data_IF_110196587915
#
_entry.id   IF_110196587915
#
_cell.length_a   1.000
_cell.length_b   1.000
_cell.length_c   1.000
_cell.angle_alpha   90.00
_cell.angle_beta   90.00
_cell.angle_gamma   90.00
#
_symmetry.space_group_name_H-M   'P 1'
#
loop_
_entity.id
_entity.type
_entity.pdbx_description
1 polymer ?
#
# COMPACT_ATOMS: atom_id res chain seq x y z
N UNK A 1 11.09 16.88 9.41
CA UNK A 1 10.57 18.13 9.80
C UNK A 1 11.95 18.89 10.29
N UNK A 2 11.53 20.40 10.57
CA UNK A 2 12.58 21.19 10.73
C UNK A 2 13.23 20.86 12.05
N UNK A 3 12.52 20.77 13.06
CA UNK A 3 13.14 20.64 13.69
C UNK A 3 13.87 19.09 14.41
N UNK A 4 14.99 18.74 14.43
CA UNK A 4 15.46 17.59 14.58
C UNK A 4 15.02 16.40 15.11
N UNK A 5 14.50 17.35 16.48
CA UNK A 5 13.75 16.23 17.68
C UNK A 5 12.60 15.47 16.74
N UNK A 6 12.03 16.37 15.94
CA UNK A 6 10.70 15.56 15.40
C UNK A 6 10.99 14.50 14.54
N UNK A 7 12.02 13.93 13.91
CA UNK A 7 12.23 13.05 12.71
C UNK A 7 12.34 11.83 13.88
N UNK A 8 11.24 11.02 13.89
CA UNK A 8 11.09 9.57 14.22
C UNK A 8 11.85 8.82 12.89
N UNK A 9 12.48 7.68 13.51
CA UNK A 9 13.44 6.92 12.30
C UNK A 9 12.74 5.72 11.90
N UNK A 10 12.13 4.97 10.90
CA UNK A 10 11.12 3.91 11.31
C UNK A 10 11.92 3.50 9.95
N UNK A 11 11.68 1.57 9.41
CA UNK A 11 11.51 1.27 8.02
C UNK A 11 10.45 1.64 7.22
N UNK A 12 10.87 0.90 6.17
CA UNK A 12 9.65 1.22 4.97
C UNK A 12 9.39 -0.19 5.01
N UNK A 13 8.15 -1.06 4.96
CA UNK A 13 7.36 -1.58 4.96
C UNK A 13 7.87 -2.90 3.61
N UNK A 14 8.26 -3.65 3.83
CA UNK A 14 8.99 -4.84 3.05
C UNK A 14 8.16 -5.97 2.81
N UNK A 15 7.68 -6.83 1.70
CA UNK A 15 7.71 -5.72 0.33
C UNK A 15 6.37 -4.73 0.57
N UNK A 16 6.66 -3.70 -0.05
CA UNK A 16 6.06 -2.33 0.03
C UNK A 16 4.59 -2.59 -0.22
N UNK A 17 3.19 -2.31 -0.24
CA UNK A 17 2.24 -2.39 -0.08
C UNK A 17 1.69 -2.26 -1.39
N UNK A 18 0.41 -2.91 -2.08
CA UNK A 18 0.04 -2.60 -3.19
C UNK A 18 -0.91 -1.28 -2.96
N UNK A 19 -1.54 -1.14 -2.23
CA UNK A 19 -2.68 -0.31 -2.18
C UNK A 19 -2.58 0.27 -0.96
N UNK A 20 -2.17 1.80 -0.85
CA UNK A 20 -2.68 2.77 0.31
C UNK A 20 -3.55 3.94 0.11
N UNK A 21 -4.83 4.10 0.57
CA UNK A 21 -5.92 4.90 0.81
C UNK A 21 -5.41 6.60 0.03
N UNK A 22 -6.07 7.42 -0.85
CA UNK A 22 -6.00 8.06 -0.72
C UNK A 22 -5.61 9.16 0.36
N UNK A 23 -4.76 10.35 0.93
CA UNK A 23 -4.72 11.33 1.81
C UNK A 23 -3.80 9.96 3.16
N UNK A 24 -3.51 8.90 2.70
CA UNK A 24 -3.20 8.80 3.84
C UNK A 24 -1.83 9.05 4.20
N UNK A 25 -1.16 9.09 5.22
CA UNK A 25 -0.17 9.98 6.23
C UNK A 25 0.84 8.82 6.25
N UNK A 26 1.91 8.88 5.80
CA UNK A 26 3.04 7.50 6.56
C UNK A 26 4.15 8.43 6.43
N UNK A 27 5.00 7.15 7.86
CA UNK A 27 6.79 8.13 7.60
C UNK A 27 7.32 6.62 7.57
N UNK A 28 8.67 7.08 6.45
CA UNK A 28 9.22 5.83 6.21
C UNK A 28 11.04 6.83 6.52
N UNK A 29 11.71 6.12 6.81
CA UNK A 29 12.84 6.63 7.43
C UNK A 29 12.59 7.67 8.27
N UNK A 30 13.20 8.95 8.11
CA UNK A 30 12.89 10.35 8.75
C UNK A 30 11.90 11.50 7.65
N UNK A 31 11.27 10.69 7.08
CA UNK A 31 10.36 11.60 6.06
C UNK A 31 8.66 11.23 6.53
N UNK A 32 7.75 12.18 6.01
CA UNK A 32 6.85 12.17 5.90
C UNK A 32 6.24 12.33 4.65
N UNK A 33 5.54 11.22 4.44
CA UNK A 33 4.58 11.57 2.94
C UNK A 33 2.88 11.66 3.20
N UNK A 34 2.30 12.37 2.49
CA UNK A 34 0.99 12.04 1.80
C UNK A 34 0.33 11.45 0.78
N UNK A 35 -0.18 10.32 0.36
CA UNK A 35 -0.43 10.13 -0.68
C UNK A 35 -1.95 10.78 -1.45
N UNK A 36 -1.23 11.54 -2.32
CA UNK A 36 -1.82 12.43 -3.12
C UNK A 36 -3.42 11.49 -3.44
N UNK A 37 -3.16 10.33 -3.96
CA UNK A 37 -4.22 9.28 -4.49
C UNK A 37 -3.70 8.27 -4.53
N UNK A 38 -4.82 6.95 -4.50
CA UNK A 38 -4.52 5.70 -4.31
C UNK A 38 -3.26 4.80 -5.12
N UNK A 39 -2.55 4.18 -4.53
CA UNK A 39 -1.39 3.96 -4.77
C UNK A 39 -0.48 3.17 -3.93
N UNK A 40 0.69 2.27 -4.33
CA UNK A 40 1.47 1.04 -3.72
C UNK A 40 2.50 2.11 -3.07
N UNK A 41 2.52 1.49 -1.63
CA UNK A 41 2.96 2.19 -0.62
C UNK A 41 3.77 1.77 0.01
N UNK A 42 5.21 2.02 0.54
CA UNK A 42 6.32 1.77 1.48
C UNK A 42 6.24 2.29 2.79
N UNK A 43 5.35 3.53 3.08
CA UNK A 43 5.22 4.28 4.44
C UNK A 43 4.99 3.36 5.47
N UNK A 44 5.27 3.63 6.52
CA UNK A 44 4.39 3.10 7.69
C UNK A 44 3.17 4.05 7.87
N UNK A 45 2.13 3.58 7.71
CA UNK A 45 0.95 4.14 7.72
C UNK A 45 0.60 4.97 9.41
N UNK A 46 0.30 6.21 9.66
CA UNK A 46 0.05 6.74 10.81
C UNK A 46 -0.99 7.35 11.05
N UNK A 47 -1.93 7.83 10.04
CA UNK A 47 -3.09 8.43 10.14
C UNK A 47 -3.70 8.83 8.01
N UNK A 48 -4.57 9.69 8.58
CA UNK A 48 -5.49 9.89 7.56
C UNK A 48 -5.92 11.62 7.15
N UNK A 49 -5.57 12.33 5.65
CA UNK A 49 -6.15 13.96 6.27
C UNK A 49 -6.77 13.95 5.44
N UNK A 50 -7.05 15.05 4.78
CA UNK A 50 -7.52 16.05 3.56
C UNK A 50 -6.96 15.71 2.37
N UNK A 51 -7.73 15.49 0.87
CA UNK A 51 -7.15 15.65 -0.16
C UNK A 51 -5.84 16.71 -0.28
N UNK A 52 -5.07 16.43 -0.70
CA UNK A 52 -3.68 17.01 -1.06
C UNK A 52 -3.79 17.36 -3.07
N UNK A 53 -4.46 16.45 -3.58
CA UNK A 53 -4.49 16.73 -4.57
C UNK A 53 -5.92 16.53 -5.72
N UNK A 54 -6.20 18.17 -6.10
CA UNK A 54 -7.78 18.15 -6.94
C UNK A 54 -8.10 17.55 -7.61
N UNK A 55 -7.60 16.72 -8.23
CA UNK A 55 -7.94 16.31 -9.81
C UNK A 55 -8.30 17.36 -10.76
N UNK A 56 -9.21 16.62 -11.66
CA UNK A 56 -10.10 17.55 -12.65
C UNK A 56 -10.24 18.71 -12.29
N UNK A 57 -11.07 19.25 -11.61
CA UNK A 57 -12.13 20.08 -10.57
C UNK A 57 -11.77 20.16 -9.15
N UNK A 58 -10.46 20.85 -8.99
CA UNK A 58 -9.61 21.72 -7.59
C UNK A 58 -11.07 22.35 -6.72
N UNK A 59 -11.19 22.10 -5.89
CA UNK A 59 -12.04 22.65 -4.83
C UNK A 59 -11.20 24.16 -4.50
N UNK A 60 -11.86 24.87 -3.27
CA UNK A 60 -11.37 26.26 -3.35
C UNK A 60 -10.25 26.51 -3.02
N UNK A 61 -9.42 25.21 -2.19
CA UNK A 61 -8.25 25.38 -1.16
C UNK A 61 -7.09 25.23 -2.28
N UNK A 62 -7.03 24.94 -3.83
CA UNK A 62 -6.76 24.87 -5.24
C UNK A 62 -6.11 26.12 -5.58
N UNK A 63 -4.96 26.58 -5.94
CA UNK A 63 -4.63 27.37 -7.00
C UNK A 63 -5.37 27.49 -8.37
N UNK A 64 -5.85 28.28 -9.33
CA UNK A 64 -6.68 28.41 -10.52
C UNK A 64 -5.94 26.91 -11.65
N UNK A 65 -5.84 26.32 -12.13
CA UNK A 65 -5.86 25.31 -13.00
C UNK A 65 -4.76 24.36 -12.31
N UNK A 66 -4.62 24.28 -11.02
CA UNK A 66 -3.35 24.16 -10.18
C UNK A 66 -3.75 22.88 -9.32
N UNK A 67 -3.52 21.27 -9.78
CA UNK A 67 -4.34 20.32 -9.16
C UNK A 67 -3.47 19.54 -7.33
N UNK A 68 -2.30 19.94 -7.52
CA UNK A 68 -1.98 20.12 -6.00
C UNK A 68 -1.82 21.22 -5.22
N UNK A 69 -1.72 20.39 -4.28
CA UNK A 69 -2.03 21.19 -3.34
C UNK A 69 -0.75 22.05 -2.70
N UNK A 70 0.50 21.51 -2.29
CA UNK A 70 1.40 21.75 -2.10
C UNK A 70 2.70 22.10 -3.00
N UNK A 71 3.45 23.28 -2.43
CA UNK A 71 4.61 23.28 -3.06
C UNK A 71 5.72 23.27 -2.03
N UNK A 72 7.01 22.93 -2.92
CA UNK A 72 7.89 23.10 -2.40
C UNK A 72 8.32 24.43 -1.26
N UNK A 73 9.01 24.14 0.34
CA UNK A 73 9.24 25.16 1.17
C UNK A 73 8.11 25.12 1.79
N UNK A 74 6.87 24.51 1.30
CA UNK A 74 5.20 24.74 2.14
C UNK A 74 5.89 23.76 3.39
N UNK A 75 5.25 24.42 4.43
CA UNK A 75 4.85 23.87 5.74
C UNK A 75 3.63 23.26 5.82
N UNK A 76 3.31 22.11 6.70
CA UNK A 76 2.21 21.05 7.19
C UNK A 76 2.16 21.56 8.41
N UNK A 77 0.90 22.17 9.37
CA UNK A 77 0.63 21.97 10.41
C UNK A 77 -0.58 21.10 10.53
N UNK A 78 -0.13 20.59 11.61
CA UNK A 78 -1.20 18.91 11.94
C UNK A 78 -2.05 19.33 12.91
N UNK A 79 -3.29 19.20 12.84
CA UNK A 79 -4.20 19.11 14.06
C UNK A 79 -4.67 17.90 14.79
N UNK A 80 -5.26 17.15 15.85
CA UNK A 80 -5.83 16.08 15.63
C UNK A 80 -7.60 16.10 15.68
N UNK A 81 -8.06 15.10 15.30
CA UNK A 81 -9.59 14.92 14.59
C UNK A 81 -9.98 13.98 14.88
N UNK A 82 -10.84 13.34 15.55
CA UNK A 82 -11.69 12.04 15.61
C UNK A 82 -11.78 11.84 14.05
N UNK A 83 -12.29 10.23 13.46
CA UNK A 83 -12.26 9.88 12.21
C UNK A 83 -13.89 10.24 11.71
N UNK A 84 -14.76 10.73 12.67
CA UNK A 84 -15.77 11.53 12.03
C UNK A 84 -15.69 12.62 11.69
N UNK A 85 -14.86 14.00 12.44
CA UNK A 85 -14.93 14.88 12.20
C UNK A 85 -13.95 15.41 11.42
N UNK A 86 -12.97 14.48 10.51
CA UNK A 86 -12.25 13.69 9.45
C UNK A 86 -13.23 14.09 8.12
N UNK A 87 -14.12 12.85 8.31
CA UNK A 87 -15.05 12.70 7.19
C UNK A 87 -16.12 13.86 7.01
N UNK A 88 -16.20 14.87 8.12
CA UNK A 88 -17.56 16.26 8.20
C UNK A 88 -16.36 17.00 7.13
N UNK A 89 -15.48 17.26 7.25
CA UNK A 89 -14.19 18.37 7.07
C UNK A 89 -14.27 18.15 5.52
N UNK A 90 -13.82 16.96 5.28
CA UNK A 90 -14.19 16.10 3.72
C UNK A 90 -14.98 16.67 3.08
N UNK A 91 -16.34 16.39 3.71
CA UNK A 91 -17.46 16.51 2.72
C UNK A 91 -18.03 18.21 2.40
N UNK A 92 -17.04 18.99 3.81
CA UNK A 92 -17.11 20.57 3.72
C UNK A 92 -16.51 21.03 2.50
N UNK A 93 -15.33 20.16 2.42
CA UNK A 93 -14.17 21.00 1.21
C UNK A 93 -14.71 20.09 -0.27
N UNK A 94 -15.32 18.96 -0.39
CA UNK A 94 -15.58 18.77 -2.04
C UNK A 94 -16.83 19.21 -2.10
N UNK A 95 -17.96 19.70 -1.01
CA UNK A 95 -18.85 20.56 -1.23
C UNK A 95 -18.37 22.08 -1.85
N UNK A 96 -16.95 22.19 -1.38
CA UNK A 96 -16.81 23.66 -1.45
C UNK A 96 -17.64 24.89 -0.43
N UNK A 97 -17.82 24.38 0.70
CA UNK A 97 -18.66 25.24 1.50
C UNK A 97 -17.60 25.92 2.45
N UNK A 98 -16.38 25.11 2.78
CA UNK A 98 -15.28 25.59 3.38
C UNK A 98 -13.70 25.38 2.12
N UNK A 99 -13.01 25.80 3.20
CA UNK A 99 -11.42 25.98 2.41
C UNK A 99 -10.31 25.72 3.66
N UNK A 100 -8.95 25.18 3.19
CA UNK A 100 -8.17 25.22 4.16
C UNK A 100 -7.40 25.72 4.65
N UNK A 101 -6.85 26.55 6.12
CA UNK A 101 -6.24 27.48 6.57
C UNK A 101 -4.89 27.43 5.75
N UNK A 102 -5.02 28.20 4.84
CA UNK A 102 -3.47 28.41 3.84
C UNK A 102 -3.22 29.86 4.08
N UNK A 103 -1.63 29.81 4.17
CA UNK A 103 -1.70 31.56 5.08
C UNK A 103 0.19 31.35 3.72
N UNK A 104 0.05 32.96 4.05
CA UNK A 104 1.44 33.12 3.30
C UNK A 104 2.39 33.28 4.49
N UNK A 105 3.71 32.86 4.28
CA UNK A 105 4.55 32.54 5.00
C UNK A 105 6.55 32.40 4.56
N UNK A 106 7.14 33.30 5.39
CA UNK A 106 8.68 33.37 5.04
C UNK A 106 9.50 32.01 6.17
N UNK A 107 9.97 31.14 5.57
CA UNK A 107 11.16 30.63 6.08
C UNK A 107 12.63 31.12 5.60
N UNK A 108 12.85 31.51 6.85
CA UNK A 108 14.86 32.04 7.22
C UNK A 108 15.31 30.71 7.25
N UNK A 109 16.30 31.01 6.76
CA UNK A 109 17.27 30.02 6.30
C UNK A 109 18.55 30.16 7.74
N UNK A 110 18.85 31.61 7.84
CA UNK A 110 19.56 32.08 8.62
C UNK A 110 18.82 32.01 10.25
N UNK A 111 17.53 32.25 10.22
CA UNK A 111 16.73 32.04 11.35
C UNK A 111 16.76 30.24 11.78
N UNK A 112 16.74 29.93 10.97
CA UNK A 112 16.57 28.08 10.93
C UNK A 112 18.22 27.69 11.81
N UNK A 113 19.03 27.89 10.99
CA UNK A 113 20.75 27.92 11.35
C UNK A 113 20.97 28.46 13.22
N UNK A 114 20.46 29.67 13.22
CA UNK A 114 20.40 30.12 14.85
C UNK A 114 19.56 29.32 15.82
N UNK A 115 18.03 28.69 15.00
CA UNK A 115 17.59 27.46 16.08
C UNK A 115 18.39 26.35 16.51
N UNK A 116 19.03 26.10 15.42
CA UNK A 116 19.88 24.97 15.50
C UNK A 116 21.09 24.95 16.52
N UNK A 117 21.56 26.19 16.46
CA UNK A 117 22.69 26.16 17.39
C UNK A 117 22.28 26.77 18.56
N UNK A 118 21.26 26.87 18.76
CA UNK A 118 20.77 27.47 20.13
C UNK A 118 19.70 26.28 20.74
N UNK A 119 19.75 25.59 20.03
CA UNK A 119 19.07 24.47 20.50
C UNK A 119 20.20 22.74 20.29
N UNK A 120 21.39 22.92 20.20
CA UNK A 120 22.29 21.86 20.01
C UNK A 120 22.31 20.43 20.87
N UNK A 121 22.43 21.12 22.14
CA UNK A 121 22.78 20.24 23.29
C UNK A 121 21.23 19.21 23.47
N UNK A 122 20.19 19.76 23.59
CA UNK A 122 19.16 19.10 23.12
C UNK A 122 18.34 18.12 22.20
N UNK A 123 19.09 18.58 20.53
CA UNK A 123 19.04 18.18 19.21
C UNK A 123 20.09 16.57 19.67
N UNK A 124 21.21 17.26 20.17
CA UNK A 124 22.80 16.08 20.48
C UNK A 124 22.21 14.66 21.22
N UNK A 125 21.03 15.34 22.54
CA UNK A 125 20.62 14.59 23.25
C UNK A 125 19.48 13.37 22.80
N UNK A 126 18.05 14.21 21.73
CA UNK A 126 17.84 13.35 21.34
C UNK A 126 17.93 12.63 20.35
N UNK A 127 19.33 12.83 19.51
CA UNK A 127 19.60 11.51 18.92
C UNK A 127 20.70 11.13 19.03
N UNK A 128 21.07 11.06 20.28
CA UNK A 128 22.00 9.86 20.52
C UNK A 128 20.58 8.69 21.55
N UNK A 129 19.78 8.85 22.20
CA UNK A 129 18.50 8.50 22.50
C UNK A 129 17.89 7.65 21.49
N UNK A 130 17.52 8.37 20.24
CA UNK A 130 17.22 7.93 19.02
C UNK A 130 18.00 6.85 18.55
N UNK A 131 19.44 7.15 18.29
CA UNK A 131 20.60 5.88 17.57
C UNK A 131 20.75 4.71 18.45
N UNK A 132 20.67 4.41 19.84
CA UNK A 132 20.37 3.69 20.50
C UNK A 132 19.30 3.19 20.63
N UNK A 133 17.98 3.47 20.43
CA UNK A 133 16.43 3.12 20.41
C UNK A 133 16.25 2.31 18.87
N UNK A 134 17.10 2.77 17.84
CA UNK A 134 17.03 2.29 16.71
C UNK A 134 18.12 1.26 16.43
N UNK A 135 19.28 0.99 17.11
CA UNK A 135 19.99 -0.14 17.09
C UNK A 135 19.47 -1.13 17.70
N UNK A 136 19.11 -0.71 18.94
CA UNK A 136 18.17 -2.13 19.81
C UNK A 136 17.38 -2.75 19.01
N UNK A 137 16.61 -2.12 18.11
CA UNK A 137 15.39 -2.59 17.80
C UNK A 137 15.80 -2.99 16.25
N UNK A 138 16.99 -2.84 15.31
CA UNK A 138 17.42 -3.86 14.56
C UNK A 138 18.25 -4.88 15.32
N UNK A 139 18.98 -5.04 16.05
CA UNK A 139 19.57 -6.03 16.96
C UNK A 139 18.16 -7.26 17.15
N UNK A 140 17.06 -6.47 17.58
CA UNK A 140 15.84 -7.39 17.98
C UNK A 140 15.63 -8.15 16.36
N UNK A 141 15.25 -7.51 15.61
CA UNK A 141 15.43 -7.81 14.14
C UNK A 141 16.16 -8.86 13.69
N UNK A 142 17.30 -8.36 14.16
CA UNK A 142 18.39 -9.53 13.53
C UNK A 142 18.14 -11.16 14.21
N UNK A 143 18.16 -10.64 15.98
CA UNK A 143 17.88 -12.13 16.56
C UNK A 143 16.48 -12.45 16.42
N UNK A 144 15.61 -11.85 15.74
CA UNK A 144 14.30 -12.45 15.35
C UNK A 144 14.06 -13.52 14.05
N UNK A 145 14.97 -12.74 12.93
CA UNK A 145 15.42 -13.35 11.81
C UNK A 145 14.29 -12.46 11.03
N UNK A 146 13.62 -11.55 11.21
CA UNK A 146 13.15 -10.63 10.45
C UNK A 146 13.88 -10.12 9.33
N UNK A 147 14.88 -9.51 9.35
CA UNK A 147 16.21 -9.76 8.66
C UNK A 147 16.69 -10.60 7.36
N UNK A 148 16.56 -11.97 8.15
CA UNK A 148 16.56 -12.97 6.96
C UNK A 148 15.97 -12.59 5.98
N UNK A 149 16.27 -12.68 4.55
CA UNK A 149 15.81 -12.76 3.51
C UNK A 149 14.96 -13.66 3.45
N UNK A 150 13.90 -13.40 2.96
CA UNK A 150 12.91 -14.14 2.90
C UNK A 150 12.89 -14.94 1.20
N UNK A 151 13.26 -16.35 1.26
CA UNK A 151 13.98 -17.09 0.58
C UNK A 151 12.97 -16.85 -0.47
N UNK A 152 13.04 -16.85 -1.41
CA UNK A 152 12.84 -15.98 -2.85
C UNK A 152 11.88 -17.69 -3.13
N UNK A 153 10.76 -17.78 -3.28
CA UNK A 153 10.16 -19.26 -3.06
C UNK A 153 10.79 -19.97 -4.12
N UNK A 154 11.43 -21.15 -4.25
CA UNK A 154 12.23 -21.57 -5.15
C UNK A 154 11.24 -21.92 -5.93
N UNK A 155 11.69 -21.58 -7.23
CA UNK A 155 11.12 -21.53 -8.52
C UNK A 155 9.98 -23.09 -8.26
N UNK A 156 8.58 -23.09 -8.53
CA UNK A 156 7.90 -24.36 -8.32
C UNK A 156 8.15 -24.90 -9.47
N UNK A 157 8.72 -26.31 -9.30
CA UNK A 157 8.87 -27.19 -10.54
C UNK A 157 8.02 -27.43 -11.64
N UNK A 158 8.07 -27.20 -12.84
CA UNK A 158 7.03 -26.83 -13.64
C UNK A 158 5.90 -28.28 -13.06
N UNK A 159 4.69 -28.10 -13.03
CA UNK A 159 3.52 -29.39 -12.99
C UNK A 159 3.31 -30.06 -13.83
N UNK A 160 3.76 -31.32 -13.71
CA UNK A 160 3.73 -32.63 -14.84
C UNK A 160 2.88 -32.58 -15.37
N UNK A 161 2.23 -33.22 -16.39
CA UNK A 161 1.11 -33.53 -17.19
C UNK A 161 0.03 -33.14 -16.13
N UNK A 162 -0.95 -32.28 -15.55
CA UNK A 162 -2.45 -32.41 -15.67
C UNK A 162 -3.68 -33.19 -16.08
N UNK A 163 -3.35 -34.24 -14.98
CA UNK A 163 -4.70 -35.53 -15.73
C UNK A 163 -6.26 -34.38 -15.26
N UNK A 164 -7.04 -34.34 -16.26
CA UNK A 164 -8.08 -34.01 -16.16
C UNK A 164 -8.88 -34.90 -16.51
N UNK A 165 -10.24 -34.69 -15.31
CA UNK A 165 -11.26 -35.58 -15.73
C UNK A 165 -11.79 -35.72 -16.87
N UNK A 166 -12.91 -36.15 -17.16
CA UNK A 166 -13.57 -36.44 -18.56
C UNK A 166 -14.91 -34.66 -17.89
N UNK A 167 -14.79 -34.04 -18.93
CA UNK A 167 -15.94 -32.72 -18.74
C UNK A 167 -14.72 -31.58 -17.76
N UNK A 168 -13.45 -32.11 -17.88
CA UNK A 168 -12.78 -31.23 -16.93
C UNK A 168 -12.04 -30.08 -17.65
N UNK A 169 -11.84 -29.01 -17.27
CA UNK A 169 -11.12 -27.28 -18.16
C UNK A 169 -10.45 -27.16 -17.47
N UNK A 170 -9.22 -26.73 -18.15
CA UNK A 170 -8.47 -26.01 -16.81
C UNK A 170 -8.47 -24.60 -17.39
N UNK A 171 -8.35 -23.97 -16.06
CA UNK A 171 -8.07 -22.09 -15.89
C UNK A 171 -6.60 -22.37 -15.33
N UNK A 172 -6.13 -21.44 -16.48
CA UNK A 172 -4.70 -21.54 -16.58
C UNK A 172 -4.02 -19.33 -16.42
N UNK A 173 -2.81 -19.84 -15.64
CA UNK A 173 -2.81 -17.99 -15.53
C UNK A 173 -2.54 -17.37 -16.36
N UNK A 174 -2.94 -15.84 -16.62
CA UNK A 174 -2.85 -15.22 -17.50
C UNK A 174 -1.46 -14.74 -17.45
N UNK A 175 -0.85 -14.59 -16.65
CA UNK A 175 1.04 -13.56 -16.39
C UNK A 175 1.12 -14.47 -15.23
N UNK A 176 3.14 -14.13 -15.50
CA UNK A 176 3.70 -14.42 -14.36
C UNK A 176 3.15 -13.64 -13.01
N UNK A 177 2.69 -14.13 -12.02
CA UNK A 177 2.19 -13.47 -10.78
C UNK A 177 2.88 -14.55 -9.42
N UNK A 178 2.02 -13.67 -8.51
CA UNK A 178 2.25 -14.17 -7.03
C UNK A 178 1.06 -14.72 -6.94
N UNK A 179 0.53 -15.96 -6.39
CA UNK A 179 -1.28 -15.83 -5.65
C UNK A 179 -1.22 -15.81 -4.65
N UNK A 180 -2.62 -14.57 -4.65
CA UNK A 180 -2.81 -13.65 -3.44
C UNK A 180 -3.53 -14.34 -2.82
N UNK A 181 -4.71 -15.23 -3.95
CA UNK A 181 -5.98 -15.82 -2.67
C UNK A 181 -6.36 -16.94 -3.38
N UNK A 182 -6.62 -18.13 -2.63
CA UNK A 182 -7.78 -18.96 -3.28
C UNK A 182 -9.34 -18.42 -3.20
N UNK A 183 -10.14 -18.01 -3.79
CA UNK A 183 -11.59 -17.75 -3.72
C UNK A 183 -12.52 -18.66 -3.75
N UNK A 184 -12.02 -19.93 -4.47
CA UNK A 184 -13.28 -21.15 -4.56
C UNK A 184 -12.27 -22.16 -4.07
N UNK A 185 -12.92 -23.38 -3.45
CA UNK A 185 -12.33 -24.69 -2.73
C UNK A 185 -12.59 -25.37 -3.72
N UNK A 186 -12.14 -26.96 -3.63
CA UNK A 186 -12.62 -27.94 -4.76
C UNK A 186 -14.09 -28.12 -4.55
N UNK A 187 -14.87 -28.71 -4.96
CA UNK A 187 -16.21 -29.02 -4.73
C UNK A 187 -17.39 -27.75 -4.62
N UNK A 188 -16.58 -26.57 -4.87
CA UNK A 188 -17.21 -25.15 -4.94
C UNK A 188 -18.04 -25.12 -5.92
N UNK A 189 -19.50 -25.19 -6.38
CA UNK A 189 -20.49 -24.95 -7.64
C UNK A 189 -19.82 -23.37 -7.84
N UNK A 190 -19.13 -22.80 -9.39
CA UNK A 190 -19.14 -21.67 -9.67
C UNK A 190 -20.43 -21.27 -10.99
N UNK A 191 -20.13 -20.24 -11.14
CA UNK A 191 -21.13 -19.36 -11.79
C UNK A 191 -19.99 -18.72 -13.18
N UNK A 192 -19.93 -18.77 -14.05
CA UNK A 192 -19.48 -17.72 -14.87
C UNK A 192 -19.23 -16.36 -14.83
N UNK A 193 -17.80 -16.20 -14.94
CA UNK A 193 -17.38 -14.90 -14.06
C UNK A 193 -16.93 -14.66 -12.51
N UNK A 194 -17.65 -15.72 -11.74
CA UNK A 194 -17.36 -15.85 -10.43
C UNK A 194 -15.47 -15.98 -10.00
N UNK A 195 -15.28 -15.43 -9.26
CA UNK A 195 -13.70 -15.69 -8.89
C UNK A 195 -13.33 -17.02 -8.68
N UNK A 196 -12.39 -17.31 -8.75
CA UNK A 196 -11.52 -18.55 -8.66
C UNK A 196 -10.33 -18.72 -7.95
N UNK A 197 -9.47 -17.45 -8.36
CA UNK A 197 -7.99 -17.46 -8.00
C UNK A 197 -8.26 -15.92 -8.07
N UNK A 198 -7.30 -15.47 -6.82
CA UNK A 198 -6.63 -13.79 -7.20
C UNK A 198 -5.06 -14.01 -7.00
N UNK A 199 -5.03 -13.24 -7.86
CA UNK A 199 -2.94 -13.50 -8.67
C UNK A 199 -2.57 -11.67 -7.88
N UNK A 200 -1.39 -11.55 -7.98
CA UNK A 200 -0.88 -10.22 -7.85
C UNK A 200 -0.17 -10.37 -8.77
N UNK A 201 0.04 -9.44 -9.63
CA UNK A 201 1.06 -9.07 -10.86
C UNK A 201 1.32 -7.67 -10.61
N UNK A 202 2.39 -6.84 -10.68
CA UNK A 202 2.44 -5.40 -11.09
C UNK A 202 2.60 -4.88 -9.97
N UNK A 203 1.72 -5.49 -9.09
CA UNK A 203 1.36 -4.56 -7.55
C UNK A 203 -0.26 -4.45 -8.26
N UNK A 204 -0.72 -5.20 -9.13
CA UNK A 204 -2.27 -4.69 -8.88
C UNK A 204 -2.94 -6.29 -8.75
N UNK A 205 -4.04 -6.35 -8.17
CA UNK A 205 -4.51 -7.30 -8.43
C UNK A 205 -5.15 -8.24 -9.71
N UNK A 206 -5.20 -8.85 -10.06
CA UNK A 206 -5.49 -10.01 -11.20
C UNK A 206 -6.88 -11.42 -10.87
N UNK A 207 -8.12 -10.92 -11.07
CA UNK A 207 -8.83 -11.87 -10.83
C UNK A 207 -8.89 -12.53 -11.45
N UNK A 208 -8.76 -14.17 -12.01
CA UNK A 208 -8.99 -15.30 -12.46
C UNK A 208 -10.18 -15.60 -11.89
N UNK A 209 -11.76 -15.64 -13.22
CA UNK A 209 -12.76 -15.70 -13.18
C UNK A 209 -13.17 -17.38 -13.58
N UNK A 210 -14.16 -17.83 -13.71
CA UNK A 210 -14.70 -18.62 -14.45
C UNK A 210 -14.85 -18.56 -15.32
N UNK A 211 -14.44 -19.24 -16.64
CA UNK A 211 -15.05 -19.63 -17.78
C UNK A 211 -16.60 -19.99 -17.86
N UNK A 212 -17.14 -20.99 -17.43
CA UNK A 212 -18.76 -20.70 -17.48
C UNK A 212 -18.61 -21.48 -15.81
N UNK A 213 -20.15 -22.14 -15.98
CA UNK A 213 -20.92 -22.60 -14.97
C UNK A 213 -20.26 -23.92 -14.43
N UNK A 214 -20.00 -24.03 -13.64
CA UNK A 214 -19.26 -25.34 -13.08
C UNK A 214 -19.19 -25.82 -11.44
N UNK A 215 -18.43 -27.21 -11.50
CA UNK A 215 -17.61 -27.46 -9.98
C UNK A 215 -16.44 -27.58 -9.71
N UNK A 216 -15.81 -26.60 -9.02
CA UNK A 216 -14.03 -26.12 -8.97
C UNK A 216 -13.87 -28.07 -8.75
N UNK A 217 -13.30 -28.54 -9.60
CA UNK A 217 -12.60 -30.05 -9.00
C UNK A 217 -11.64 -29.92 -8.29
N UNK A 218 -10.26 -29.33 -8.65
CA UNK A 218 -8.95 -29.37 -7.88
C UNK A 218 -8.57 -27.70 -7.62
N UNK A 219 -8.04 -27.37 -6.60
CA UNK A 219 -6.97 -26.19 -6.92
C UNK A 219 -5.82 -26.56 -7.20
N UNK A 220 -4.67 -26.52 -7.68
CA UNK A 220 -3.32 -26.81 -7.86
C UNK A 220 -2.18 -25.39 -7.52
N UNK A 221 -3.35 -24.67 -6.92
CA UNK A 221 -1.38 -23.72 -6.29
C UNK A 221 -2.22 -23.07 -5.09
N UNK A 222 -1.15 -22.95 -4.22
CA UNK A 222 -1.58 -22.38 -3.08
C UNK A 222 -1.35 -20.42 -2.87
N UNK A 223 -1.74 -20.19 -1.71
CA UNK A 223 -1.34 -18.76 -1.57
C UNK A 223 -0.20 -18.30 -1.48
N UNK A 224 0.74 -17.41 -1.58
CA UNK A 224 1.86 -16.83 -1.72
C UNK A 224 2.88 -17.63 -3.24
N UNK A 225 2.40 -18.42 -3.83
CA UNK A 225 3.12 -19.02 -4.71
C UNK A 225 3.46 -18.24 -5.86
N UNK A 226 4.67 -18.30 -6.23
CA UNK A 226 5.15 -17.92 -7.50
C UNK A 226 4.59 -18.55 -8.92
N UNK A 227 4.08 -18.18 -9.60
CA UNK A 227 3.80 -18.93 -10.95
C UNK A 227 3.97 -17.94 -12.29
N UNK A 228 4.33 -18.80 -13.37
CA UNK A 228 4.46 -18.16 -14.99
C UNK A 228 3.22 -18.03 -15.22
N UNK A 229 2.75 -17.10 -16.39
CA UNK A 229 1.85 -17.52 -17.83
C UNK A 229 1.74 -18.96 -17.79
N UNK A 230 0.88 -18.84 -18.03
CA UNK A 230 -0.08 -20.91 -18.50
C UNK A 230 0.36 -21.75 -17.35
N UNK A 231 0.67 -21.20 -16.24
CA UNK A 231 0.67 -22.04 -14.99
C UNK A 231 -1.17 -22.62 -14.69
N UNK A 232 -1.05 -23.57 -14.65
CA UNK A 232 -2.49 -24.43 -13.76
C UNK A 232 -2.67 -23.95 -12.59
N UNK A 233 -3.93 -22.97 -12.51
CA UNK A 233 -4.30 -23.00 -11.58
C UNK A 233 -5.59 -23.33 -10.66
N UNK A 234 -6.48 -24.13 -11.33
CA UNK A 234 -8.19 -25.28 -10.99
C UNK A 234 -8.58 -25.73 -12.68
N UNK A 235 -8.96 -27.10 -11.85
CA UNK A 235 -9.77 -27.49 -12.55
C UNK A 235 -10.96 -27.45 -12.43
N UNK A 236 -12.14 -26.85 -13.58
CA UNK A 236 -13.66 -26.64 -13.37
C UNK A 236 -14.28 -28.14 -13.81
N UNK A 237 -14.90 -29.06 -13.79
CA UNK A 237 -15.92 -29.72 -14.37
C UNK A 237 -17.28 -28.67 -14.59
N UNK A 238 -16.92 -28.58 -16.42
CA UNK A 238 -18.43 -28.20 -16.47
C UNK A 238 -19.60 -28.48 -16.62
N UNK A 239 -20.81 -27.70 -16.10
CA UNK A 239 -21.95 -28.24 -16.04
C UNK A 239 -22.50 -28.05 -18.01
N UNK A 240 -22.76 -28.89 -18.42
CA UNK A 240 -23.32 -29.23 -19.49
C UNK A 240 -24.63 -28.32 -19.65
N UNK A 241 -25.05 -26.97 -20.07
CA UNK A 241 -26.22 -26.11 -20.62
C UNK A 241 -27.07 -27.29 -20.99
N UNK A 242 -28.38 -27.59 -20.31
CA UNK A 242 -29.52 -28.32 -20.32
C UNK A 242 -30.19 -27.44 -21.66
#
# INVERSE_FOLDING_TARGET
PPDPRHRLVTTKYNPARTWTAEAGVGIGGSYLCVYGMESPGGYQLIGRTVPIWGGLRPGRSFADGIPWLLRFFDRIVWHPVSPAELLDIRADLDSGRTGLDIRPGTFSLAGHERFLRENADSIAAFRTRQAAAFGAEREAWEASGELAERAEAAPVPATGPVSLPPGGSLVDAPLSSSVWKVAAAPGTRVQAGQPLVVLEAMKMEVVVRAPADGVVADVLVTPGQQIDAGTPLTVILREEAA
#
